data_IF_129596534878
#
_entry.id   IF_129596534878
#
_cell.length_a   1.000
_cell.length_b   1.000
_cell.length_c   1.000
_cell.angle_alpha   90.00
_cell.angle_beta   90.00
_cell.angle_gamma   90.00
#
_symmetry.space_group_name_H-M   'P 1'
#
loop_
_entity.id
_entity.type
_entity.pdbx_description
1 polymer ?
#
# COMPACT_ATOMS: atom_id res chain seq x y z
N UNK A 1 23.36 -1.62 0.37
CA UNK A 1 22.70 -2.32 0.93
C UNK A 1 22.31 -3.60 0.48
N UNK A 2 21.65 -4.98 0.93
CA UNK A 2 21.81 -5.82 0.39
C UNK A 2 20.47 -6.47 0.27
N UNK A 3 20.09 -6.38 -1.17
CA UNK A 3 18.43 -6.59 -1.42
C UNK A 3 18.05 -7.90 -0.83
N UNK A 4 16.79 -7.87 -0.58
CA UNK A 4 16.44 -9.45 0.01
C UNK A 4 15.27 -9.57 -0.72
N UNK A 5 15.57 -10.83 -1.41
CA UNK A 5 14.36 -11.09 -2.24
C UNK A 5 13.41 -12.60 -1.43
N UNK A 6 11.74 -12.55 -1.99
CA UNK A 6 11.06 -13.03 -1.67
C UNK A 6 10.11 -14.02 -3.19
N UNK A 7 9.86 -15.21 -2.48
CA UNK A 7 9.08 -15.91 -3.63
C UNK A 7 7.59 -16.48 -3.09
N UNK A 8 6.58 -15.77 -3.84
CA UNK A 8 5.11 -16.52 -3.48
C UNK A 8 5.23 -18.45 -4.12
N UNK A 9 5.11 -19.12 -2.80
CA UNK A 9 5.07 -20.48 -3.17
C UNK A 9 3.76 -21.22 -3.54
N UNK A 10 2.68 -20.44 -2.94
CA UNK A 10 1.17 -20.85 -2.78
C UNK A 10 0.20 -19.46 -2.59
N UNK A 11 -0.14 -19.38 -3.62
CA UNK A 11 -1.18 -18.29 -3.46
C UNK A 11 -2.54 -18.52 -4.86
N UNK A 12 -4.02 -17.93 -4.07
CA UNK A 12 -4.70 -17.68 -5.00
C UNK A 12 -4.81 -16.85 -6.09
N UNK A 13 -3.40 -16.09 -6.23
CA UNK A 13 -3.42 -14.90 -7.19
C UNK A 13 -2.68 -15.89 -8.27
N UNK A 14 -2.91 -14.89 -9.62
CA UNK A 14 -3.00 -15.65 -10.72
C UNK A 14 -1.75 -15.81 -11.16
N UNK A 15 -1.59 -17.01 -12.05
CA UNK A 15 -0.42 -17.40 -12.23
C UNK A 15 0.88 -17.21 -13.00
N UNK A 16 1.26 -16.13 -12.91
CA UNK A 16 2.32 -15.39 -13.95
C UNK A 16 3.47 -14.74 -12.00
N UNK A 17 2.52 -14.57 -10.96
CA UNK A 17 3.18 -13.90 -10.26
C UNK A 17 3.94 -15.07 -8.99
N UNK A 18 3.73 -16.30 -9.53
CA UNK A 18 4.14 -17.46 -8.69
C UNK A 18 5.68 -17.88 -8.98
N UNK A 19 6.36 -17.52 -9.88
CA UNK A 19 7.79 -17.83 -10.17
C UNK A 19 8.43 -16.97 -10.36
N UNK A 20 8.76 -15.92 -9.88
CA UNK A 20 9.77 -14.49 -9.96
C UNK A 20 9.92 -14.20 -8.66
N UNK A 21 11.50 -13.98 -8.64
CA UNK A 21 11.72 -13.24 -7.64
C UNK A 21 11.36 -11.69 -6.91
N UNK A 22 10.83 -11.30 -6.23
CA UNK A 22 10.56 -10.29 -6.10
C UNK A 22 11.58 -9.51 -4.74
N UNK A 23 12.27 -8.51 -5.20
CA UNK A 23 12.64 -7.55 -4.09
C UNK A 23 11.91 -7.54 -2.98
N UNK A 24 12.50 -7.52 -1.85
CA UNK A 24 11.53 -6.60 -0.75
C UNK A 24 11.34 -5.41 -0.72
N UNK A 25 9.81 -4.74 -0.62
CA UNK A 25 9.99 -3.17 -0.76
C UNK A 25 10.45 -2.64 0.81
N UNK A 26 11.11 -2.00 0.81
CA UNK A 26 11.51 -1.49 2.12
C UNK A 26 10.21 -0.37 2.46
N UNK A 27 9.62 -0.94 3.47
CA UNK A 27 7.99 -0.37 3.58
C UNK A 27 7.73 1.05 4.35
N UNK A 28 8.93 1.32 5.01
CA UNK A 28 9.75 2.88 5.31
C UNK A 28 9.95 4.09 3.84
N UNK A 29 10.60 3.47 3.17
CA UNK A 29 10.79 4.16 2.03
C UNK A 29 9.73 4.02 0.54
N UNK A 30 9.43 3.22 0.01
CA UNK A 30 8.60 2.96 -0.96
C UNK A 30 6.82 1.87 -0.36
N UNK A 31 6.06 3.08 0.48
CA UNK A 31 5.02 2.65 0.93
C UNK A 31 4.14 1.95 -0.27
N UNK A 32 3.90 2.37 -1.45
CA UNK A 32 3.25 1.88 -1.98
C UNK A 32 3.55 0.55 -2.69
N UNK A 33 5.04 0.43 -2.99
CA UNK A 33 4.93 -1.35 -3.42
C UNK A 33 5.24 -1.95 -2.55
N UNK A 34 5.09 -1.24 -1.20
CA UNK A 34 5.18 -2.58 0.09
C UNK A 34 3.49 -2.96 0.11
N UNK A 35 2.39 -2.01 0.04
CA UNK A 35 1.04 -2.18 -0.08
C UNK A 35 0.34 -2.69 -1.60
N UNK A 36 1.32 -2.63 -2.48
CA UNK A 36 0.63 -3.52 -3.76
C UNK A 36 1.05 -4.60 -3.88
N UNK A 37 2.15 -4.72 -3.06
CA UNK A 37 2.64 -6.85 -2.68
C UNK A 37 2.26 -7.23 -1.52
N UNK A 38 1.46 -6.59 -0.59
CA UNK A 38 1.23 -7.47 0.92
C UNK A 38 -0.29 -7.04 1.44
N UNK A 39 -0.63 -5.91 0.86
CA UNK A 39 -2.30 -5.37 1.21
C UNK A 39 -3.65 -6.05 0.21
N UNK A 40 -4.00 -7.19 0.49
CA UNK A 40 -5.22 -8.04 -0.27
C UNK A 40 -6.04 -6.94 -0.22
N UNK A 41 -5.98 -7.49 -1.68
CA UNK A 41 -7.06 -6.43 -2.87
C UNK A 41 -6.68 -4.73 -2.93
N UNK A 42 -5.68 -4.63 -2.81
CA UNK A 42 -5.36 -3.53 -3.21
C UNK A 42 -6.12 -2.31 -3.71
N UNK A 43 -6.33 -3.28 -5.20
CA UNK A 43 -7.03 -2.40 -6.83
C UNK A 43 -8.47 -1.71 -6.14
N UNK A 44 -9.13 -2.29 -4.95
CA UNK A 44 -10.50 -2.69 -5.10
C UNK A 44 -10.55 -1.74 -3.68
N UNK A 45 -9.25 -1.63 -2.56
CA UNK A 45 -9.61 -1.50 -1.64
C UNK A 45 -9.80 0.37 -0.87
N UNK A 46 -11.23 1.00 -0.87
CA UNK A 46 -11.26 2.33 -0.50
C UNK A 46 -10.70 3.09 0.20
N UNK A 47 -9.74 2.30 1.33
CA UNK A 47 -9.00 3.11 2.08
C UNK A 47 -7.54 3.63 0.82
N UNK A 48 -7.18 2.74 0.01
CA UNK A 48 -6.29 3.13 -0.81
C UNK A 48 -7.08 4.17 -1.66
N UNK A 49 -7.77 3.62 -1.95
CA UNK A 49 -8.09 5.00 -2.88
C UNK A 49 -8.68 6.18 -2.28
N UNK A 50 -8.81 5.94 -0.86
CA UNK A 50 -9.40 7.17 -0.15
C UNK A 50 -7.83 8.20 -0.05
N UNK A 51 -6.64 7.46 0.60
CA UNK A 51 -5.58 7.47 0.53
C UNK A 51 -5.18 8.27 -0.73
N UNK A 52 -5.20 8.08 -1.81
CA UNK A 52 -4.79 8.80 -3.10
C UNK A 52 -5.62 10.09 -2.98
N UNK A 53 -6.72 9.81 -2.94
CA UNK A 53 -7.49 11.22 -3.02
C UNK A 53 -7.26 12.41 -1.72
N UNK A 54 -6.40 12.03 -0.54
CA UNK A 54 -6.16 12.79 0.33
C UNK A 54 -4.40 13.26 -0.94
N UNK A 55 -4.13 12.50 -1.17
CA UNK A 55 -2.82 12.93 -1.82
C UNK A 55 -3.36 13.94 -2.61
N UNK A 56 -3.58 13.70 -3.86
CA UNK A 56 -4.35 15.02 -4.51
C UNK A 56 -4.53 16.01 -3.71
N UNK A 57 -5.35 16.10 -3.19
CA UNK A 57 -5.80 17.23 -2.13
C UNK A 57 -4.33 17.85 -1.65
N UNK A 58 -3.59 17.26 -1.12
CA UNK A 58 -2.30 17.97 -0.51
C UNK A 58 -1.74 18.63 -1.56
N UNK A 59 -1.48 17.73 -2.38
CA UNK A 59 -0.93 19.09 -3.74
C UNK A 59 -1.27 19.16 -4.91
N UNK A 60 -2.84 19.38 -4.33
CA UNK A 60 -3.48 20.10 -5.46
C UNK A 60 -3.58 19.13 -7.18
N UNK A 61 -4.04 18.30 -7.08
CA UNK A 61 -3.72 17.25 -8.40
C UNK A 61 -4.75 16.54 -9.02
N UNK A 62 -6.28 17.17 -8.24
CA UNK A 62 -7.35 16.91 -8.83
C UNK A 62 -7.52 17.40 -10.13
N UNK A 63 -8.16 16.77 -10.94
CA UNK A 63 -8.18 16.64 -12.28
C UNK A 63 -9.41 17.84 -12.71
N UNK A 64 -10.45 18.06 -11.66
CA UNK A 64 -11.94 18.11 -11.80
C UNK A 64 -11.82 19.16 -10.37
N UNK A 65 -12.52 20.13 -10.74
CA UNK A 65 -13.07 21.07 -9.51
C UNK A 65 -14.01 20.70 -8.94
N UNK A 66 -15.24 19.96 -9.34
CA UNK A 66 -16.48 19.82 -8.75
C UNK A 66 -15.80 18.21 -7.87
N UNK A 67 -14.68 17.22 -8.71
CA UNK A 67 -14.61 16.10 -7.74
C UNK A 67 -13.84 16.41 -6.26
N UNK A 68 -13.07 17.52 -6.69
CA UNK A 68 -11.99 18.09 -5.54
C UNK A 68 -13.40 18.64 -4.34
N UNK A 69 -14.08 19.65 -4.71
CA UNK A 69 -14.84 20.05 -3.88
C UNK A 69 -15.81 19.06 -3.32
N UNK A 70 -16.21 17.97 -3.61
CA UNK A 70 -17.34 16.65 -3.59
C UNK A 70 -16.05 15.95 -2.35
N UNK A 71 -14.78 15.61 -2.57
CA UNK A 71 -13.97 14.87 -1.48
C UNK A 71 -13.73 16.14 -0.17
N UNK A 72 -13.33 17.18 -0.77
CA UNK A 72 -13.57 18.13 0.45
C UNK A 72 -14.55 18.33 1.49
N UNK A 73 -15.70 18.28 0.77
CA UNK A 73 -16.84 18.19 1.50
C UNK A 73 -17.47 16.62 2.41
N UNK A 74 -17.04 15.25 2.17
CA UNK A 74 -16.98 14.23 1.99
C UNK A 74 -16.01 14.04 3.50
N UNK A 75 -14.60 14.10 3.37
CA UNK A 75 -13.44 14.01 4.24
C UNK A 75 -13.65 15.38 5.56
N UNK A 76 -14.60 16.47 5.24
CA UNK A 76 -14.38 17.65 6.08
C UNK A 76 -12.92 18.23 6.83
N UNK A 77 -11.82 17.67 5.82
CA UNK A 77 -10.54 18.54 6.02
C UNK A 77 -9.94 19.39 5.33
N UNK A 78 -9.88 20.73 5.65
CA UNK A 78 -9.64 21.83 4.97
C UNK A 78 -7.88 22.74 5.31
N UNK A 79 -7.60 22.36 6.31
CA UNK A 79 -6.21 22.54 7.05
C UNK A 79 -5.33 21.51 6.32
N UNK A 80 -3.97 21.82 5.72
CA UNK A 80 -3.13 21.11 4.83
C UNK A 80 -2.12 20.23 6.19
N UNK A 81 -1.94 20.37 7.69
CA UNK A 81 -1.98 20.00 8.93
C UNK A 81 -2.73 18.55 9.11
N UNK A 82 -3.87 18.75 9.33
CA UNK A 82 -5.32 17.85 9.05
C UNK A 82 -4.99 17.01 7.79
N UNK A 83 -4.69 17.37 6.70
CA UNK A 83 -4.47 16.51 5.74
C UNK A 83 -3.38 15.36 5.99
N UNK A 84 -2.34 16.15 5.93
CA UNK A 84 -1.03 15.25 6.39
C UNK A 84 -1.15 14.30 7.51
N UNK A 85 -1.04 14.68 8.52
CA UNK A 85 -2.10 13.69 9.65
C UNK A 85 -2.88 12.31 9.65
N UNK A 86 -3.99 12.85 8.61
CA UNK A 86 -4.93 11.97 7.73
C UNK A 86 -4.00 10.81 6.96
N UNK A 87 -3.05 11.45 6.28
CA UNK A 87 -2.25 10.37 5.28
C UNK A 87 -1.53 9.65 6.27
N UNK A 88 -0.77 10.11 7.57
CA UNK A 88 0.22 9.35 7.99
C UNK A 88 -0.50 7.68 8.36
N UNK A 89 -1.97 8.88 9.20
CA UNK A 89 -2.62 7.57 9.91
C UNK A 89 -3.42 6.77 8.93
N UNK A 90 -3.88 6.98 8.02
CA UNK A 90 -4.49 6.17 6.82
C UNK A 90 -2.98 5.25 6.35
N UNK A 91 -2.14 5.63 6.13
CA UNK A 91 -0.67 4.82 5.96
C UNK A 91 -0.57 3.58 6.78
N UNK A 92 -0.70 4.13 8.08
CA UNK A 92 -0.13 3.38 8.95
C UNK A 92 -1.21 2.33 9.12
N UNK A 93 -2.22 2.70 9.29
CA UNK A 93 -3.21 1.50 9.07
C UNK A 93 -3.26 0.52 8.18
N UNK A 94 -3.02 1.26 6.86
CA UNK A 94 -3.09 0.01 5.48
C UNK A 94 -1.75 -0.99 6.13
N UNK A 95 -0.52 0.10 6.31
CA UNK A 95 0.63 -0.82 6.50
C UNK A 95 0.32 -1.85 7.81
N UNK A 96 -0.18 -2.26 8.61
CA UNK A 96 -0.58 -2.29 9.65
C UNK A 96 -0.96 -3.72 8.93
N UNK A 97 -2.46 -3.39 8.18
CA UNK A 97 -3.16 -4.72 7.49
C UNK A 97 -1.94 -5.76 6.56
N UNK A 98 -1.37 -4.83 5.77
CA UNK A 98 -0.38 -5.56 5.04
C UNK A 98 1.25 -5.82 5.57
N UNK A 99 1.45 -5.76 6.67
CA UNK A 99 2.23 -6.45 7.78
C UNK A 99 1.68 -7.60 8.07
N UNK A 100 0.34 -7.68 8.93
CA UNK A 100 -0.85 -8.59 9.34
C UNK A 100 -0.41 -9.98 8.33
N UNK A 101 -1.02 -9.52 7.06
CA UNK A 101 -0.86 -10.64 5.77
C UNK A 101 0.27 -11.03 5.49
N UNK A 102 1.63 -10.71 4.89
CA UNK A 102 2.48 -10.53 5.17
C UNK A 102 3.52 -12.07 6.31
N UNK A 103 3.20 -11.45 7.56
CA UNK A 103 3.26 -12.54 8.88
C UNK A 103 2.52 -13.44 8.73
N UNK A 104 1.27 -13.32 8.12
CA UNK A 104 0.56 -14.65 7.84
C UNK A 104 1.40 -15.62 7.33
N UNK A 105 1.89 -14.75 5.81
CA UNK A 105 1.89 -15.79 4.10
C UNK A 105 3.46 -16.73 4.91
N UNK A 106 4.22 -15.75 5.53
CA UNK A 106 5.32 -16.21 6.32
C UNK A 106 5.22 -17.60 7.11
N UNK A 107 4.57 -17.24 7.98
CA UNK A 107 3.92 -18.39 9.35
C UNK A 107 3.09 -19.47 8.16
N UNK A 108 2.72 -19.45 7.40
CA UNK A 108 2.00 -20.17 6.36
C UNK A 108 2.85 -20.87 5.45
N UNK A 109 4.33 -21.02 5.18
CA UNK A 109 4.97 -20.95 4.53
C UNK A 109 4.32 -20.86 2.90
N UNK A 110 4.22 -19.65 2.67
CA UNK A 110 3.18 -19.55 1.59
C UNK A 110 4.53 -18.47 0.84
N UNK A 111 5.52 -17.77 1.28
CA UNK A 111 6.59 -17.01 1.38
C UNK A 111 8.08 -17.78 1.29
N UNK A 112 8.81 -17.86 0.37
CA UNK A 112 9.97 -18.01 0.41
C UNK A 112 10.89 -16.97 0.60
N UNK A 113 12.04 -16.76 1.81
CA UNK A 113 13.22 -15.56 1.69
C UNK A 113 14.10 -16.76 0.44
N UNK A 114 14.30 -15.29 -0.09
CA UNK A 114 15.47 -15.90 -0.87
C UNK A 114 17.10 -15.53 -0.45
N UNK A 115 17.69 -16.81 -0.02
CA UNK A 115 19.42 -15.62 0.24
C UNK A 115 19.99 -15.22 -0.65
N UNK A 116 20.44 -13.74 -1.12
CA UNK A 116 21.32 -13.62 -1.71
C UNK A 116 22.47 -13.52 -1.33
N UNK A 117 23.30 -14.68 -1.41
CA UNK A 117 24.42 -14.63 -1.04
C UNK A 117 24.92 -13.79 -2.10
#
# INVERSE_FOLDING_TARGET
MNKTYYRIKKSNLTSSWKTMAHEFPGPVKDVEEFLVQFLPWYETDNQVTYLDDLYKLLFDEFQSESDKINFIEFCNLTEESEIKDEIIRTEKALKIRAYDNFYSLVKNNKIEILDTN
#
